data_IF_564541850159
#
_entry.id   IF_564541850159
#
_cell.length_a   1.000
_cell.length_b   1.000
_cell.length_c   1.000
_cell.angle_alpha   90.00
_cell.angle_beta   90.00
_cell.angle_gamma   90.00
#
_symmetry.space_group_name_H-M   'P 1'
#
loop_
_entity.id
_entity.type
_entity.pdbx_description
1 polymer ?
#
# COMPACT_ATOMS: atom_id res chain seq x y z
N UNK A 1 -9.41 25.89 -18.75
CA UNK A 1 -10.54 25.11 -18.12
C UNK A 1 -9.64 23.85 -17.28
N UNK A 2 -9.71 23.58 -16.39
CA UNK A 2 -9.08 22.82 -14.95
C UNK A 2 -9.61 21.51 -15.26
N UNK A 3 -8.41 20.71 -16.08
CA UNK A 3 -8.75 19.06 -15.68
C UNK A 3 -8.51 18.88 -14.12
N UNK A 4 -9.30 18.39 -13.43
CA UNK A 4 -9.32 17.77 -12.09
C UNK A 4 -8.21 16.58 -12.34
N UNK A 5 -8.36 15.25 -13.17
CA UNK A 5 -7.32 14.52 -13.05
C UNK A 5 -5.60 14.48 -13.31
N UNK A 6 -5.10 15.46 -13.76
CA UNK A 6 -4.03 15.91 -13.17
C UNK A 6 -3.38 16.09 -11.51
N UNK A 7 -4.41 16.29 -10.92
CA UNK A 7 -4.55 16.84 -9.36
C UNK A 7 -4.78 15.51 -8.55
N UNK A 8 -5.49 14.52 -9.49
CA UNK A 8 -5.55 13.58 -8.31
C UNK A 8 -4.32 12.94 -8.83
N UNK A 9 -3.84 12.31 -9.81
CA UNK A 9 -2.91 11.46 -10.38
C UNK A 9 -1.20 12.14 -9.33
N UNK A 10 -1.09 13.85 -10.02
CA UNK A 10 -0.14 13.93 -8.45
C UNK A 10 -0.38 13.97 -7.10
N UNK A 11 -1.15 13.99 -6.88
CA UNK A 11 -2.03 13.44 -5.33
C UNK A 11 -1.71 12.49 -4.96
N UNK A 12 -2.15 11.46 -5.45
CA UNK A 12 -1.75 10.06 -5.28
C UNK A 12 -0.24 9.52 -5.61
N UNK A 13 0.05 10.20 -6.60
CA UNK A 13 1.60 9.89 -6.73
C UNK A 13 2.67 10.49 -5.41
N UNK A 14 2.17 11.69 -5.38
CA UNK A 14 2.85 12.40 -4.11
C UNK A 14 2.62 11.42 -2.65
N UNK A 15 1.76 11.12 -2.68
CA UNK A 15 1.64 10.29 -1.05
C UNK A 15 2.14 9.17 -1.26
N UNK A 16 2.20 8.55 -2.77
CA UNK A 16 2.48 6.73 -2.81
C UNK A 16 3.96 7.21 -3.13
N UNK A 17 4.76 8.03 -3.34
CA UNK A 17 6.17 7.98 -2.82
C UNK A 17 7.03 8.59 -1.50
N UNK A 18 6.12 8.98 -0.63
CA UNK A 18 5.94 9.56 0.60
C UNK A 18 6.94 10.85 0.45
N UNK A 19 6.47 11.79 -0.30
CA UNK A 19 6.92 12.59 -0.40
C UNK A 19 5.95 14.25 0.33
N UNK A 20 4.76 13.37 0.37
CA UNK A 20 4.10 14.59 1.10
C UNK A 20 3.24 15.85 0.36
N UNK A 21 2.46 16.63 0.76
CA UNK A 21 1.46 17.28 0.17
C UNK A 21 3.06 19.20 -0.58
N UNK A 22 4.23 19.05 0.82
CA UNK A 22 4.50 20.44 0.35
C UNK A 22 5.86 20.13 -0.36
N UNK A 23 6.14 19.08 -0.11
CA UNK A 23 7.46 18.75 -1.96
C UNK A 23 6.74 18.09 -2.87
N UNK A 24 5.32 17.61 -2.45
CA UNK A 24 4.91 17.26 -3.85
C UNK A 24 4.62 18.80 -4.96
N UNK A 25 4.07 19.32 -4.20
CA UNK A 25 3.17 21.15 -4.69
C UNK A 25 4.82 21.91 -4.72
N UNK A 26 5.83 21.82 -4.91
CA UNK A 26 7.20 22.46 -4.71
C UNK A 26 7.85 21.70 -6.42
N UNK A 27 7.71 20.37 -6.66
CA UNK A 27 8.48 19.84 -7.85
C UNK A 27 7.06 19.94 -9.01
N UNK A 28 5.79 20.30 -8.39
CA UNK A 28 4.66 20.14 -9.75
C UNK A 28 4.24 21.36 -9.27
N UNK A 29 4.38 22.46 -9.09
CA UNK A 29 3.88 23.95 -8.99
C UNK A 29 2.99 24.33 -10.05
N UNK A 30 2.90 23.15 -11.29
CA UNK A 30 1.92 24.11 -12.11
C UNK A 30 0.71 23.24 -12.27
N UNK A 31 0.48 22.02 -11.32
CA UNK A 31 -0.28 20.95 -11.52
C UNK A 31 -1.41 21.33 -10.38
N UNK A 32 -0.59 21.42 -8.78
CA UNK A 32 -1.51 21.66 -7.93
C UNK A 32 -0.63 22.14 -6.40
N UNK A 33 -1.28 23.08 -5.90
CA UNK A 33 -0.68 24.23 -4.51
C UNK A 33 -0.78 22.38 -3.24
N UNK A 34 0.36 22.72 -2.49
CA UNK A 34 0.19 22.02 -1.55
C UNK A 34 -1.16 21.93 -0.61
N UNK A 35 -1.87 22.96 -0.77
CA UNK A 35 -3.27 23.00 0.39
C UNK A 35 -4.86 22.52 -0.56
N UNK A 36 -3.97 22.35 -2.05
CA UNK A 36 -5.00 21.63 -2.75
C UNK A 36 -4.87 19.88 -2.55
N UNK A 37 -3.47 19.75 -2.73
CA UNK A 37 -2.69 18.14 -2.62
C UNK A 37 -3.56 17.34 -1.68
N UNK A 38 -2.96 18.22 0.09
CA UNK A 38 -3.65 18.20 0.99
C UNK A 38 -5.17 17.74 1.40
N UNK A 39 -5.80 18.94 0.87
CA UNK A 39 -7.57 18.45 0.47
C UNK A 39 -8.11 17.95 -0.12
N UNK A 40 -7.31 17.12 -1.46
CA UNK A 40 -7.73 15.86 -2.23
C UNK A 40 -7.62 14.83 -1.24
N UNK A 41 -6.07 14.86 -0.88
CA UNK A 41 -6.00 13.47 0.14
C UNK A 41 -7.06 13.23 1.40
N UNK A 42 -7.02 14.62 2.03
CA UNK A 42 -8.39 14.27 3.00
C UNK A 42 -10.02 13.75 2.80
N UNK A 43 -9.93 14.42 1.60
CA UNK A 43 -11.53 14.28 1.24
C UNK A 43 -12.03 13.07 0.52
N UNK A 44 -10.78 12.42 -0.17
CA UNK A 44 -11.35 11.83 -1.54
C UNK A 44 -10.39 10.64 -1.61
N UNK A 45 -9.17 10.79 -0.74
CA UNK A 45 -8.27 9.65 -0.91
C UNK A 45 -8.84 8.76 0.88
N UNK A 46 -9.44 7.61 0.59
CA UNK A 46 -9.82 6.62 1.77
C UNK A 46 -8.59 5.25 1.37
N UNK A 47 -9.24 4.56 2.29
CA UNK A 47 -8.58 3.25 2.42
C UNK A 47 -9.47 2.52 1.38
N UNK A 48 -10.82 2.44 1.58
CA UNK A 48 -11.96 1.56 0.75
C UNK A 48 -11.83 1.80 -0.62
N UNK A 49 -11.36 3.08 -1.07
CA UNK A 49 -10.65 3.68 -2.48
C UNK A 49 -9.70 2.89 -2.82
N UNK A 50 -8.59 3.07 -2.51
CA UNK A 50 -7.34 2.50 -2.48
C UNK A 50 -7.54 0.90 -2.86
N UNK A 51 -8.19 0.26 -1.60
CA UNK A 51 -8.11 -0.92 -1.81
C UNK A 51 -9.08 -1.33 -3.37
N UNK A 52 -10.24 -0.42 -3.66
CA UNK A 52 -10.57 -0.63 -4.68
C UNK A 52 -10.04 -0.38 -6.07
N UNK A 53 -8.99 0.62 -5.58
CA UNK A 53 -7.96 0.42 -6.88
C UNK A 53 -7.06 -0.24 -7.18
N UNK A 54 -6.29 -0.73 -6.18
CA UNK A 54 -5.47 -1.98 -5.94
C UNK A 54 -6.48 -3.33 -6.87
N UNK A 55 -7.72 -3.39 -6.76
CA UNK A 55 -8.38 -4.94 -6.80
C UNK A 55 -8.46 -4.03 -8.42
N UNK A 56 -8.41 -2.76 -8.80
CA UNK A 56 -8.95 -2.77 -10.31
C UNK A 56 -7.82 -3.11 -10.69
N UNK A 57 -6.03 -2.46 -10.61
CA UNK A 57 -5.13 -2.86 -11.00
C UNK A 57 -4.63 -4.03 -11.46
N UNK A 58 -4.95 -4.96 -10.17
CA UNK A 58 -4.76 -6.22 -10.04
C UNK A 58 -5.22 -7.17 -11.44
N UNK A 59 -6.97 -6.97 -11.34
CA UNK A 59 -7.71 -7.19 -12.55
C UNK A 59 -7.09 -6.60 -13.82
N UNK A 60 -6.40 -5.82 -13.79
CA UNK A 60 -5.83 -5.12 -15.43
C UNK A 60 -4.37 -5.84 -15.84
N UNK A 61 -4.09 -5.64 -14.63
CA UNK A 61 -2.32 -6.36 -14.54
C UNK A 61 -3.07 -8.59 -15.50
N UNK A 62 -3.55 -8.91 -14.37
CA UNK A 62 -3.97 -10.32 -14.92
C UNK A 62 -4.50 -10.53 -16.30
N UNK A 63 -4.85 -9.56 -17.19
CA UNK A 63 -5.23 -9.41 -17.92
C UNK A 63 -4.14 -9.66 -19.04
N UNK A 64 -2.74 -8.94 -18.70
CA UNK A 64 -1.28 -9.49 -19.88
C UNK A 64 -0.96 -10.77 -19.35
N UNK A 65 0.01 -10.84 -20.34
CA UNK A 65 0.37 -12.58 -20.40
C UNK A 65 1.64 -12.74 -19.62
N UNK A 66 2.58 -11.52 -19.30
CA UNK A 66 3.51 -11.36 -18.47
C UNK A 66 3.34 -11.94 -17.34
N UNK A 67 2.27 -11.45 -16.19
CA UNK A 67 2.53 -12.02 -14.87
C UNK A 67 2.49 -13.93 -14.54
N UNK A 68 1.66 -14.45 -15.97
CA UNK A 68 1.83 -15.71 -15.97
C UNK A 68 3.02 -16.58 -16.56
N UNK A 69 3.80 -15.55 -16.90
CA UNK A 69 5.47 -16.55 -17.15
C UNK A 69 5.70 -16.40 -15.28
N UNK A 70 5.63 -15.98 -14.52
CA UNK A 70 6.36 -16.41 -13.26
C UNK A 70 5.67 -17.30 -12.30
N UNK A 71 4.20 -17.15 -12.17
CA UNK A 71 3.29 -18.47 -11.42
C UNK A 71 1.84 -18.50 -12.51
N UNK A 72 1.44 -19.39 -11.73
CA UNK A 72 -0.05 -19.62 -11.85
C UNK A 72 -1.28 -18.77 -11.76
N UNK A 73 -1.03 -17.78 -10.49
CA UNK A 73 -1.96 -17.59 -9.88
C UNK A 73 -2.38 -18.14 -8.89
N UNK A 74 -2.01 -19.71 -8.16
CA UNK A 74 -2.83 -20.62 -7.45
C UNK A 74 -1.87 -20.61 -6.00
N UNK A 75 -0.76 -19.79 -6.08
CA UNK A 75 -0.17 -19.56 -4.68
C UNK A 75 0.64 -18.23 -4.30
N UNK A 76 0.52 -17.81 -3.18
CA UNK A 76 0.79 -16.61 -2.20
C UNK A 76 1.89 -17.19 -1.24
N UNK A 77 3.17 -15.90 -1.04
CA UNK A 77 3.80 -15.98 -0.14
C UNK A 77 3.06 -14.88 0.48
N UNK A 78 3.32 -14.68 2.12
CA UNK A 78 3.61 -13.71 2.92
C UNK A 78 4.99 -13.30 2.87
N UNK A 79 5.20 -11.99 3.18
CA UNK A 79 6.64 -11.61 3.13
C UNK A 79 6.38 -10.56 4.49
N UNK A 80 6.83 -10.38 5.96
CA UNK A 80 6.99 -9.62 6.97
C UNK A 80 8.12 -9.16 7.11
N UNK A 81 8.45 -7.52 6.48
CA UNK A 81 9.34 -7.00 6.76
C UNK A 81 9.30 -5.97 7.85
N UNK A 82 10.58 -5.54 8.88
CA UNK A 82 10.44 -5.12 10.30
C UNK A 82 10.89 -3.73 9.88
N UNK A 83 9.94 -2.58 10.05
CA UNK A 83 10.50 -1.40 10.05
C UNK A 83 10.38 -1.09 11.48
N UNK A 84 11.72 -0.05 11.33
CA UNK A 84 11.92 0.55 12.62
C UNK A 84 10.97 2.21 13.18
N UNK A 85 10.70 2.05 13.89
CA UNK A 85 9.60 3.09 14.59
C UNK A 85 10.19 3.90 15.76
N UNK A 86 9.44 5.03 16.25
CA UNK A 86 10.07 6.00 17.03
C UNK A 86 8.83 5.02 18.46
N UNK A 87 9.62 5.37 19.57
CA UNK A 87 9.61 4.90 20.61
C UNK A 87 7.71 5.34 21.24
N UNK A 88 7.22 4.89 21.64
CA UNK A 88 5.71 5.46 22.35
C UNK A 88 4.68 5.74 21.18
N UNK A 89 4.77 5.16 20.55
CA UNK A 89 3.58 5.24 19.57
C UNK A 89 2.67 4.07 19.83
N UNK A 90 1.32 4.05 19.18
CA UNK A 90 0.22 2.89 19.51
C UNK A 90 0.12 2.14 18.56
N UNK A 91 1.06 1.75 18.06
CA UNK A 91 1.13 0.85 16.50
C UNK A 91 2.33 -0.07 16.64
N UNK A 92 3.31 0.47 17.09
CA UNK A 92 4.94 -0.13 17.41
C UNK A 92 5.13 -1.01 19.05
N UNK A 93 5.67 -2.32 18.72
CA UNK A 93 5.93 -2.81 19.75
C UNK A 93 7.66 -3.67 19.43
N UNK A 94 8.32 -4.01 21.04
CA UNK A 94 9.39 -4.26 21.13
C UNK A 94 9.26 -5.97 21.11
N UNK A 95 10.39 -6.05 20.06
CA UNK A 95 10.26 -7.70 19.66
C UNK A 95 11.36 -8.44 19.76
N UNK A 96 11.51 -9.48 20.85
CA UNK A 96 12.85 -10.31 20.64
C UNK A 96 13.20 -11.01 19.50
N UNK A 97 12.46 -11.11 18.22
CA UNK A 97 13.28 -11.84 17.41
C UNK A 97 13.79 -11.12 16.31
N UNK A 98 13.11 -9.62 16.01
CA UNK A 98 13.51 -8.19 15.14
C UNK A 98 13.97 -7.40 16.03
N UNK A 99 14.54 -7.81 17.18
CA UNK A 99 15.69 -7.44 18.01
C UNK A 99 15.57 -5.35 18.72
N UNK A 100 14.40 -4.47 17.87
CA UNK A 100 14.41 -3.68 18.04
C UNK A 100 12.91 -3.52 18.52
N UNK A 101 12.76 -2.20 18.68
CA UNK A 101 10.75 -1.53 18.49
C UNK A 101 10.62 -1.04 17.22
N UNK A 102 9.31 -1.44 16.61
CA UNK A 102 8.98 -1.40 15.24
C UNK A 102 7.74 -1.93 15.10
N UNK A 103 6.97 -1.78 13.72
CA UNK A 103 6.66 -2.97 13.47
C UNK A 103 6.44 -3.68 11.91
N UNK A 104 5.78 -4.32 11.78
CA UNK A 104 5.86 -5.05 10.44
C UNK A 104 4.89 -4.44 9.40
N UNK A 105 5.53 -4.47 8.13
CA UNK A 105 4.76 -4.09 6.95
C UNK A 105 4.58 -5.96 6.34
N UNK A 106 3.84 -6.04 6.38
CA UNK A 106 2.95 -7.51 5.81
C UNK A 106 2.45 -7.43 4.68
N UNK A 107 3.15 -8.29 3.90
CA UNK A 107 2.81 -7.93 1.97
C UNK A 107 2.64 -9.47 1.78
N UNK A 108 1.12 -10.18 1.50
CA UNK A 108 0.98 -11.26 0.89
C UNK A 108 1.37 -11.20 -1.02
N UNK A 109 1.95 -11.68 -1.31
CA UNK A 109 2.37 -11.23 -2.52
C UNK A 109 2.31 -12.97 -3.73
N UNK A 110 1.18 -12.51 -4.64
CA UNK A 110 1.35 -13.56 -5.85
C UNK A 110 2.26 -14.56 -6.74
N UNK A 111 1.90 -15.39 -6.36
CA UNK A 111 3.28 -16.05 -7.78
C UNK A 111 3.78 -14.99 -9.18
N UNK A 112 2.21 -14.73 -9.53
CA UNK A 112 2.38 -13.89 -10.65
C UNK A 112 3.42 -12.39 -10.25
N UNK A 113 4.08 -12.42 -9.02
CA UNK A 113 4.44 -11.25 -9.14
C UNK A 113 3.94 -10.07 -8.66
N UNK A 114 2.73 -10.36 -8.25
CA UNK A 114 2.01 -8.83 -7.68
C UNK A 114 1.07 -8.93 -5.92
N UNK A 115 1.72 -8.13 -5.43
CA UNK A 115 1.36 -7.36 -3.95
C UNK A 115 -0.18 -7.49 -4.28
N UNK A 116 -0.80 -8.15 -3.15
CA UNK A 116 -2.42 -8.61 -3.21
C UNK A 116 -2.82 -7.31 -2.00
N UNK A 117 -1.88 -7.43 -1.19
CA UNK A 117 -2.64 -6.49 0.03
C UNK A 117 -1.29 -5.89 0.78
N UNK A 118 -1.23 -4.76 1.69
CA UNK A 118 -0.59 -4.76 3.11
C UNK A 118 -1.02 -4.20 3.95
N UNK A 119 -0.46 -5.27 5.03
CA UNK A 119 -1.20 -4.35 6.51
C UNK A 119 0.14 -4.11 7.49
N UNK A 120 0.14 -2.99 7.83
CA UNK A 120 1.38 -2.77 8.08
C UNK A 120 0.12 -3.13 10.47
N UNK A 121 1.13 -4.14 11.06
CA UNK A 121 0.71 -4.96 11.89
C UNK A 121 2.35 -5.03 13.14
N UNK A 122 1.98 -4.86 14.33
CA UNK A 122 2.30 -4.79 15.68
C UNK A 122 3.32 -5.81 15.55
N UNK A 123 4.65 -5.97 16.12
CA UNK A 123 5.67 -6.87 15.78
C UNK A 123 5.17 -8.07 16.85
N UNK A 124 4.81 -7.80 18.24
CA UNK A 124 4.23 -8.67 18.69
C UNK A 124 2.62 -9.56 18.63
N UNK A 125 2.36 -9.50 17.16
CA UNK A 125 1.10 -10.12 17.07
C UNK A 125 1.58 -12.12 15.88
N UNK A 126 1.44 -12.99 15.93
CA UNK A 126 0.83 -13.91 15.14
C UNK A 126 0.36 -13.58 14.23
N UNK A 127 1.53 -13.59 13.20
CA UNK A 127 1.37 -12.96 11.61
C UNK A 127 0.14 -14.01 11.10
N UNK A 128 0.52 -15.84 11.83
CA UNK A 128 -0.67 -16.32 11.08
C UNK A 128 -1.94 -16.03 10.73
N UNK A 129 -1.82 -15.48 11.61
CA UNK A 129 -3.64 -14.76 11.77
C UNK A 129 -4.14 -13.45 10.59
N UNK A 130 -2.91 -13.06 10.23
CA UNK A 130 -3.01 -11.96 8.94
C UNK A 130 -2.42 -13.06 7.65
N UNK A 131 -1.87 -14.12 7.63
CA UNK A 131 -2.22 -15.38 6.58
C UNK A 131 -3.86 -15.51 6.22
N UNK A 132 -4.39 -16.02 7.69
CA UNK A 132 -5.75 -16.67 6.71
C UNK A 132 -6.72 -15.88 6.48
N UNK A 133 -6.61 -13.69 7.53
CA UNK A 133 -6.79 -13.08 7.11
C UNK A 133 -7.24 -12.23 5.84
N UNK A 134 -5.70 -12.37 5.41
CA UNK A 134 -5.51 -11.94 4.01
C UNK A 134 -6.00 -12.80 2.78
N UNK A 135 -6.06 -14.22 2.99
CA UNK A 135 -6.86 -15.18 2.09
C UNK A 135 -8.38 -15.02 2.44
N UNK A 136 -9.06 -14.53 3.37
CA UNK A 136 -10.70 -14.70 3.37
C UNK A 136 -10.88 -13.24 3.04
N UNK A 137 -10.58 -12.23 2.94
CA UNK A 137 -10.35 -11.12 2.57
C UNK A 137 -9.96 -10.45 1.33
N UNK A 138 -8.80 -11.74 0.79
CA UNK A 138 -9.01 -10.88 -0.84
C UNK A 138 -10.36 -11.49 -1.56
N UNK A 139 -10.41 -10.33 -2.70
CA UNK A 139 -11.26 -9.92 -3.08
C UNK A 139 -10.74 -9.76 -5.03
N UNK A 140 -9.35 -9.96 -4.96
CA UNK A 140 -9.02 -9.51 -6.22
C UNK A 140 -9.13 -11.10 -7.36
N UNK A 141 -8.77 -10.78 -7.81
CA UNK A 141 -8.73 -11.74 -8.98
C UNK A 141 -7.70 -12.77 -9.08
N UNK A 142 -6.42 -12.75 -8.42
CA UNK A 142 -5.36 -13.33 -8.46
C UNK A 142 -5.02 -13.82 -6.39
#
# INVERSE_FOLDING_TARGET
MSAPVPRYLITVFGYGCDLGPAQTARHARTLATERVIGCINAQHITAEKLDAAIRDLIAEYARFRLPFVWGSGQSAIADGTHHELYENNLLGERHICYGGYGGIAYHPISDTYVALFSHFIACGVWEAVYILDGLLKNQSVL
#
